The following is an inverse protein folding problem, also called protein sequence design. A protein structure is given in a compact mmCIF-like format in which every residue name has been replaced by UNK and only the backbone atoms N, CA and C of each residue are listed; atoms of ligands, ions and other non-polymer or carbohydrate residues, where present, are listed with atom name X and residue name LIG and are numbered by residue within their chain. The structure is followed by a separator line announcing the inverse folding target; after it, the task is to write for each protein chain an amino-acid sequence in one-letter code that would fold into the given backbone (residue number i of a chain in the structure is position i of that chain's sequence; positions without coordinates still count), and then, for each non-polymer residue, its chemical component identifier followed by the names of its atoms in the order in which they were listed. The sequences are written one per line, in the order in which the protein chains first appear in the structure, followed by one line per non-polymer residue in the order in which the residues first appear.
data_IF_443399369854
#
_entry.id   IF_443399369854
#
_cell.length_a   1.000
_cell.length_b   1.000
_cell.length_c   1.000
_cell.angle_alpha   90.00
_cell.angle_beta   90.00
_cell.angle_gamma   90.00
#
_symmetry.space_group_name_H-M   'P 1'
#
loop_
_entity.id
_entity.type
_entity.pdbx_description
1 polymer ?
#
# COMPACT_ATOMS: atom_id res chain seq x y z
N UNK A 1 0.84 -2.36 -5.30
CA UNK A 1 -0.22 -2.37 -4.30
C UNK A 1 -0.82 -3.35 -3.18
N UNK A 2 -0.52 -3.25 -2.07
CA UNK A 2 -0.80 -4.41 -1.01
C UNK A 2 -1.81 -3.93 -0.31
N UNK A 3 -2.90 -4.38 0.00
CA UNK A 3 -3.79 -4.00 1.19
C UNK A 3 -3.36 -5.16 2.06
N UNK A 4 -3.65 -4.12 3.44
CA UNK A 4 -3.20 -5.02 4.94
C UNK A 4 -2.20 -6.16 4.57
N UNK A 5 -1.24 -6.18 4.10
CA UNK A 5 -0.13 -7.36 3.88
C UNK A 5 0.35 -7.79 5.76
N UNK A 6 0.60 -9.02 5.39
CA UNK A 6 1.98 -9.08 6.54
C UNK A 6 3.41 -8.21 6.40
N UNK A 7 3.57 -7.55 7.31
CA UNK A 7 4.81 -7.26 7.29
C UNK A 7 5.88 -7.33 8.13
N UNK A 8 5.66 -8.23 9.01
CA UNK A 8 6.25 -9.01 9.93
C UNK A 8 6.87 -10.27 9.12
N UNK A 9 6.43 -10.40 8.20
CA UNK A 9 7.04 -11.65 7.48
C UNK A 9 7.90 -10.58 5.92
N UNK A 10 8.08 -9.27 5.78
CA UNK A 10 8.08 -8.85 4.26
C UNK A 10 9.34 -8.75 4.24
N UNK A 11 9.72 -8.51 3.48
CA UNK A 11 11.82 -8.30 3.01
C UNK A 11 11.65 -6.81 2.72
N UNK A 12 12.80 -6.55 3.59
CA UNK A 12 12.92 -4.84 3.47
C UNK A 12 13.56 -4.34 2.21
N UNK A 13 14.00 -5.49 1.42
CA UNK A 13 14.78 -5.16 -0.30
C UNK A 13 13.45 -4.80 -1.55
N UNK A 14 12.22 -4.37 -1.21
CA UNK A 14 11.21 -4.20 -2.19
C UNK A 14 12.18 -3.60 -3.27
N UNK A 15 12.01 -4.71 -4.59
CA UNK A 15 12.11 -3.32 -6.13
C UNK A 15 11.79 -2.54 -6.73
N UNK A 16 10.37 -2.85 -6.79
CA UNK A 16 9.07 -2.01 -7.28
C UNK A 16 8.67 -0.60 -6.67
N UNK A 17 8.33 0.03 -6.66
CA UNK A 17 7.20 1.25 -6.24
C UNK A 17 6.07 0.27 -5.47
N UNK A 18 6.01 0.41 -4.56
CA UNK A 18 4.75 0.00 -4.02
C UNK A 18 4.00 0.88 -2.67
N UNK A 19 2.55 1.13 -2.83
CA UNK A 19 1.78 1.38 -1.93
C UNK A 19 0.60 0.39 -0.99
N UNK A 20 0.93 0.26 0.59
CA UNK A 20 0.73 -0.35 1.56
C UNK A 20 -0.17 0.41 2.07
N UNK A 21 -2.21 -0.09 2.34
CA UNK A 21 -2.75 0.65 2.43
C UNK A 21 -3.05 -0.71 3.79
N UNK A 22 -3.39 -0.16 4.90
CA UNK A 22 -3.84 -0.72 6.61
C UNK A 22 -4.57 0.01 7.32
N UNK A 23 -5.15 -0.65 7.81
CA UNK A 23 -6.07 -0.44 9.02
C UNK A 23 -5.03 0.00 10.44
N UNK A 24 -5.76 0.99 11.31
CA UNK A 24 -4.76 1.56 12.62
C UNK A 24 -5.09 0.24 13.40
N UNK A 25 -6.89 -0.35 13.62
CA UNK A 25 -6.86 -1.16 14.24
C UNK A 25 -6.89 -2.67 13.92
N UNK A 26 -6.12 -3.09 12.59
CA UNK A 26 -6.00 -4.41 12.08
C UNK A 26 -5.07 -5.47 13.30
N UNK A 27 -6.01 -6.18 13.41
CA UNK A 27 -5.10 -7.14 14.80
C UNK A 27 -4.82 -8.62 14.08
N UNK A 28 -4.78 -8.50 13.02
CA UNK A 28 -4.30 -9.81 12.27
C UNK A 28 -3.15 -9.70 11.09
N UNK A 29 -3.00 -8.46 10.71
CA UNK A 29 -1.38 -8.11 9.67
C UNK A 29 -1.08 -6.62 10.66
N UNK A 30 -1.20 -6.52 11.94
CA UNK A 30 -0.70 -5.50 12.73
C UNK A 30 -0.03 -3.72 11.60
N UNK A 31 -0.73 -2.75 11.65
CA UNK A 31 -0.21 -2.11 11.30
C UNK A 31 1.54 -1.45 11.31
N UNK A 32 1.72 -1.63 12.96
CA UNK A 32 3.28 -1.31 13.28
C UNK A 32 4.02 -2.14 13.01
N UNK A 33 3.98 -3.19 12.34
CA UNK A 33 4.75 -4.02 11.59
C UNK A 33 4.49 -3.30 10.74
N UNK A 34 4.41 -2.68 9.47
CA UNK A 34 4.44 -2.18 8.65
C UNK A 34 5.30 -0.87 9.04
N UNK A 35 5.13 -0.09 10.42
CA UNK A 35 5.74 0.91 10.63
C UNK A 35 7.08 0.53 10.64
N UNK A 36 7.41 -0.69 11.49
CA UNK A 36 8.85 -1.37 11.58
C UNK A 36 9.31 -1.86 9.94
N UNK A 37 9.03 -2.13 9.32
CA UNK A 37 9.45 -2.41 7.83
C UNK A 37 9.56 -0.62 7.30
N UNK A 38 8.68 0.25 7.49
CA UNK A 38 9.66 1.23 7.19
C UNK A 38 10.56 1.67 7.19
N UNK A 39 10.97 1.98 8.56
CA UNK A 39 11.99 2.06 9.25
C UNK A 39 13.15 1.19 8.74
N UNK A 40 12.96 -0.10 8.70
CA UNK A 40 14.15 -1.28 8.43
C UNK A 40 15.01 -0.57 6.55
N UNK A 41 13.54 -0.28 5.70
CA UNK A 41 14.38 -0.18 4.77
C UNK A 41 14.54 1.05 4.40
N UNK A 42 14.62 2.01 5.13
CA UNK A 42 14.85 4.06 5.08
C UNK A 42 15.87 3.38 4.18
N UNK A 43 16.21 4.22 2.99
CA UNK A 43 16.71 4.33 1.31
C UNK A 43 17.42 3.34 1.11
N UNK A 44 17.07 2.18 0.88
CA UNK A 44 17.26 1.01 0.69
C UNK A 44 15.94 0.89 -0.51
N UNK A 45 16.25 0.33 -1.19
CA UNK A 45 15.23 -0.22 -2.97
C UNK A 45 14.30 0.87 -2.98
N UNK A 46 13.62 0.57 -3.82
CA UNK A 46 12.40 1.06 -4.96
C UNK A 46 11.77 2.04 -3.29
N UNK A 47 10.79 3.15 -3.40
CA UNK A 47 10.13 3.80 -2.82
C UNK A 47 8.94 2.84 -2.22
N UNK A 48 8.69 3.47 -1.38
CA UNK A 48 7.35 2.41 -0.37
C UNK A 48 6.38 3.85 0.16
N UNK A 49 5.54 3.99 -0.32
CA UNK A 49 4.01 5.07 0.56
C UNK A 49 3.68 3.52 1.36
N UNK A 50 3.48 4.04 2.64
CA UNK A 50 2.40 3.08 3.71
C UNK A 50 1.51 4.77 4.36
N UNK A 51 0.27 4.01 3.78
CA UNK A 51 -1.54 4.68 4.35
C UNK A 51 -1.49 3.81 5.74
N UNK A 52 -1.93 4.39 6.50
CA UNK A 52 -2.62 4.12 7.74
C UNK A 52 -4.09 4.83 7.87
N UNK A 53 -5.18 3.98 8.17
CA UNK A 53 -6.40 4.48 8.09
C UNK A 53 -6.91 4.53 9.28
N UNK A 54 -7.18 5.63 10.20
CA UNK A 54 -7.32 5.63 11.76
C UNK A 54 -8.75 4.87 11.82
N UNK A 55 -9.09 4.27 12.91
CA UNK A 55 -10.09 3.32 12.89
C UNK A 55 -10.52 2.31 12.44
N UNK A 56 -9.59 1.93 11.26
CA UNK A 56 -10.19 1.43 9.96
C UNK A 56 -9.47 -0.50 10.71
N UNK A 57 -10.67 -1.73 10.30
CA UNK A 57 -9.77 -3.21 10.42
C UNK A 57 -9.42 -3.84 9.48
N UNK A 58 -8.92 -5.17 9.56
CA UNK A 58 -8.35 -6.09 8.59
C UNK A 58 -9.61 -5.84 7.60
N UNK A 59 -9.50 -6.28 6.41
CA UNK A 59 -10.05 -6.37 5.10
C UNK A 59 -11.66 -5.32 5.35
N UNK A 60 -11.12 -3.72 5.75
CA UNK A 60 -11.67 -2.82 5.52
C UNK A 60 -12.44 -2.30 4.15
N UNK A 61 -11.72 -2.72 3.24
CA UNK A 61 -12.37 -2.53 1.45
C UNK A 61 -13.37 -3.40 1.18
N UNK A 62 -13.84 -4.51 2.17
CA UNK A 62 -14.78 -5.57 1.82
C UNK A 62 -16.06 -5.33 2.34
N UNK A 63 -16.91 -4.68 1.18
CA UNK A 63 -18.32 -4.43 1.94
C UNK A 63 -19.39 -5.57 2.43
N UNK A 64 -18.88 -6.99 2.08
CA UNK A 64 -19.13 -7.95 2.64
C UNK A 64 -19.74 -7.63 4.46
N UNK A 65 -18.17 -7.51 4.62
CA UNK A 65 -17.96 -7.53 6.52
C UNK A 65 -18.46 -6.12 7.16
N UNK A 66 -19.25 -5.24 6.23
CA UNK A 66 -19.71 -4.17 7.22
C UNK A 66 -20.70 -4.24 8.20
N UNK A 67 -21.29 -5.24 8.98
CA UNK A 67 -21.40 -5.63 10.19
C UNK A 67 -19.91 -5.66 11.35
N UNK A 68 -18.83 -6.40 10.95
CA UNK A 68 -18.09 -6.74 11.30
C UNK A 68 -18.20 -7.97 11.24
N UNK A 69 -16.92 -8.81 11.23
CA UNK A 69 -17.48 -10.50 11.96
C UNK A 69 -15.92 -11.14 12.44
N UNK A 70 -15.85 -12.36 13.38
CA UNK A 70 -14.44 -12.75 13.42
C UNK A 70 -14.49 -13.98 12.43
N UNK A 71 -12.93 -14.12 12.27
CA UNK A 71 -12.27 -14.67 10.75
C UNK A 71 -11.05 -15.02 11.76
N UNK A 72 -11.13 -16.49 12.01
CA UNK A 72 -9.85 -17.33 12.27
C UNK A 72 -8.99 -16.28 13.75
N UNK A 73 -10.31 -16.04 14.73
CA UNK A 73 -9.63 -15.42 15.81
C UNK A 73 -9.85 -13.50 15.82
N UNK A 74 -9.88 -12.80 14.61
CA UNK A 74 -9.45 -11.65 13.77
C UNK A 74 -10.84 -11.20 13.85
N UNK A 75 -10.63 -9.84 13.89
CA UNK A 75 -11.57 -8.75 13.75
C UNK A 75 -11.64 -8.54 12.35
N UNK A 76 -12.51 -8.77 11.26
CA UNK A 76 -12.36 -8.13 9.83
C UNK A 76 -14.00 -7.26 9.81
N UNK A 77 -13.98 -6.06 9.60
CA UNK A 77 -15.13 -4.73 9.36
C UNK A 77 -15.04 -4.05 7.95
N UNK A 78 -15.91 -4.03 7.47
CA UNK A 78 -15.79 -3.16 6.18
C UNK A 78 -15.78 -1.53 6.98
N UNK A 79 -15.15 -0.23 6.63
CA UNK A 79 -15.17 0.73 6.79
C UNK A 79 -15.35 1.77 5.14
N UNK A 80 -16.20 2.12 5.02
CA UNK A 80 -16.77 2.68 3.77
C UNK A 80 -15.41 4.32 3.60
N UNK A 81 -15.37 5.08 4.57
CA UNK A 81 -14.74 6.28 4.36
C UNK A 81 -13.00 5.36 3.67
N UNK A 82 -12.99 4.80 4.71
CA UNK A 82 -11.47 4.07 4.32
C UNK A 82 -11.27 3.46 3.07
N UNK A 83 -12.19 2.61 2.45
CA UNK A 83 -12.59 2.27 1.42
C UNK A 83 -12.20 3.08 0.23
N UNK A 84 -12.84 4.33 0.33
CA UNK A 84 -13.18 5.19 -0.69
C UNK A 84 -11.80 5.64 -0.88
N UNK A 85 -11.18 6.60 -0.05
CA UNK A 85 -9.75 7.00 0.60
C UNK A 85 -8.99 6.18 -0.19
N UNK A 86 -8.73 4.71 -0.35
CA UNK A 86 -8.05 3.55 -0.28
C UNK A 86 -7.91 3.95 -1.81
N UNK A 87 -9.18 3.48 -2.75
CA UNK A 87 -8.98 3.49 -3.80
C UNK A 87 -8.29 5.13 -4.29
N UNK A 88 -8.86 6.10 -3.69
CA UNK A 88 -8.28 7.77 -4.46
C UNK A 88 -6.74 7.82 -4.35
N UNK A 89 -5.96 6.66 -3.03
CA UNK A 89 -4.82 6.63 -2.86
C UNK A 89 -3.56 6.10 -3.77
N UNK A 90 -4.78 4.67 -4.36
CA UNK A 90 -4.39 3.87 -5.01
C UNK A 90 -4.09 4.30 -6.72
N UNK A 91 -4.82 4.89 -7.06
CA UNK A 91 -5.72 5.92 -8.39
C UNK A 91 -3.92 6.98 -8.20
N UNK A 92 -4.21 8.20 -7.44
CA UNK A 92 -2.99 8.90 -7.21
C UNK A 92 -1.64 7.95 -7.17
N UNK A 93 -0.96 7.10 -6.78
CA UNK A 93 0.32 6.31 -6.72
C UNK A 93 0.39 6.01 -8.28
N UNK A 94 -0.31 5.13 -8.63
CA UNK A 94 -0.46 4.33 -10.32
C UNK A 94 0.05 5.53 -10.95
N UNK A 95 -1.29 7.17 -10.79
CA UNK A 95 -1.20 7.59 -11.88
C UNK A 95 0.77 8.47 -12.16
N UNK A 96 0.85 8.68 -10.53
CA UNK A 96 2.57 9.18 -10.35
C UNK A 96 3.71 8.21 -11.07
N UNK A 97 3.28 6.98 -10.33
CA UNK A 97 4.33 6.20 -10.80
C UNK A 97 4.57 5.96 -12.73
N UNK A 98 3.31 5.70 -13.56
CA UNK A 98 3.07 5.98 -14.63
C UNK A 98 3.56 6.99 -15.43
N UNK A 99 3.57 7.96 -15.11
CA UNK A 99 4.26 9.19 -15.54
C UNK A 99 5.72 9.89 -15.23
N UNK A 100 5.98 8.99 -13.96
CA UNK A 100 7.70 8.57 -13.87
C UNK A 100 7.86 7.64 -15.20
N UNK A 101 7.49 7.03 -15.77
CA UNK A 101 8.05 5.76 -16.57
C UNK A 101 7.74 6.41 -18.01
N UNK A 102 6.53 7.02 -18.32
CA UNK A 102 6.23 8.05 -19.74
C UNK A 102 7.67 8.85 -19.70
N UNK A 103 7.69 9.38 -18.38
CA UNK A 103 9.28 10.58 -18.65
C UNK A 103 10.30 10.06 -19.14
N UNK A 104 10.59 8.47 -18.57
CA UNK A 104 11.99 7.83 -18.93
C UNK A 104 12.02 7.37 -20.21
N UNK A 105 10.67 6.93 -20.54
CA UNK A 105 10.61 6.67 -22.02
C UNK A 105 10.67 7.78 -23.22
N UNK A 106 10.57 8.77 -22.96
CA UNK A 106 10.92 9.53 -23.73
C UNK A 106 12.18 10.18 -23.72
N UNK A 107 12.69 10.49 -22.30
CA UNK A 107 14.52 10.45 -22.10
C UNK A 107 15.03 9.55 -23.07
N UNK A 108 14.97 8.40 -22.91
CA UNK A 108 15.60 6.97 -24.20
C UNK A 108 14.97 7.14 -25.30
N UNK A 109 14.20 7.78 -25.95
CA UNK A 109 13.52 8.21 -27.35
C UNK A 109 14.50 8.97 -27.93
N UNK A 110 14.67 10.38 -27.14
CA UNK A 110 15.13 11.73 -27.33
C UNK A 110 16.98 10.70 -27.56
N UNK A 111 17.38 10.43 -26.49
CA UNK A 111 18.53 9.66 -26.15
C UNK A 111 19.15 9.07 -28.03
N UNK A 112 17.75 8.41 -28.15
CA UNK A 112 18.10 7.34 -29.58
C UNK A 112 18.06 8.11 -30.82
N UNK A 113 17.46 9.38 -30.78
CA UNK A 113 17.60 10.16 -32.43
C UNK A 113 18.68 11.31 -31.94
N UNK A 114 19.35 11.43 -31.14
CA UNK A 114 20.56 12.18 -31.01
C UNK A 114 22.00 11.54 -31.72
N UNK A 115 21.83 9.80 -31.83
CA UNK A 115 22.68 8.92 -32.25
C UNK A 115 22.20 8.94 -33.66
#
# INVERSE_FOLDING_TARGET
MAYYPSCSGATDQLTIPTIILIGELDDWTPAKDCERLMERRAGKGAPVKLVIYPGAHHAFNVAAFRDGMRSFGHWVKYDADAAQRSVLEVHDFLATELAKIEDRLKTNVASWQQT
#
